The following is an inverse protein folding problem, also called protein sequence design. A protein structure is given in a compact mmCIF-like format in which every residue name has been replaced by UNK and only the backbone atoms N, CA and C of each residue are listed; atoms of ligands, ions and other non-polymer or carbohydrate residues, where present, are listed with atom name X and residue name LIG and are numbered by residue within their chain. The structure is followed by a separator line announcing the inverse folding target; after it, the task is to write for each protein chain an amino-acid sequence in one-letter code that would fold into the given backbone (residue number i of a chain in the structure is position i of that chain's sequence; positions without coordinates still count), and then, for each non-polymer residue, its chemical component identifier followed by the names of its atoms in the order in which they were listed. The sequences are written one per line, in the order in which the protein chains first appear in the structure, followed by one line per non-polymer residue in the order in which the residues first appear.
data_IF_427318660399
#
_entry.id   IF_427318660399
#
_cell.length_a   1.000
_cell.length_b   1.000
_cell.length_c   1.000
_cell.angle_alpha   90.00
_cell.angle_beta   90.00
_cell.angle_gamma   90.00
#
_symmetry.space_group_name_H-M   'P 1'
#
loop_
_entity.id
_entity.type
_entity.pdbx_description
1 polymer ?
#
# COMPACT_ATOMS: atom_id res chain seq x y z
N UNK A 1 -12.87 0.15 20.97
CA UNK A 1 -11.40 0.89 20.87
C UNK A 1 -11.39 1.49 22.13
N UNK A 2 -12.07 1.97 22.73
CA UNK A 2 -12.18 2.95 24.04
C UNK A 2 -11.33 2.34 25.24
N UNK A 3 -11.63 0.92 25.05
CA UNK A 3 -11.17 -0.22 26.37
C UNK A 3 -9.61 -0.18 25.66
N UNK A 4 -9.31 0.08 24.38
CA UNK A 4 -8.13 -0.44 24.46
C UNK A 4 -6.64 0.75 24.39
N UNK A 5 -7.26 1.99 24.37
CA UNK A 5 -5.98 2.95 24.14
C UNK A 5 -7.13 4.06 24.47
N UNK A 6 -6.31 5.24 24.98
CA UNK A 6 -6.27 6.50 25.65
C UNK A 6 -6.07 7.64 24.62
N UNK A 7 -5.15 7.06 23.19
CA UNK A 7 -4.30 7.81 22.77
C UNK A 7 -5.52 8.71 21.86
N UNK A 8 -5.73 10.09 21.74
CA UNK A 8 -6.83 11.11 21.20
C UNK A 8 -6.25 11.23 19.54
N UNK A 9 -5.35 10.78 18.91
CA UNK A 9 -5.39 10.60 17.67
C UNK A 9 -6.12 9.12 17.37
N UNK A 10 -5.47 8.07 18.35
CA UNK A 10 -6.29 6.63 17.57
C UNK A 10 -7.59 6.80 17.69
N UNK A 11 -8.23 7.50 18.78
CA UNK A 11 -9.80 7.69 18.97
C UNK A 11 -10.44 8.40 17.86
N UNK A 12 -9.32 9.24 17.09
CA UNK A 12 -10.06 10.26 16.19
C UNK A 12 -10.44 9.44 14.83
N UNK A 13 -8.70 8.80 14.75
CA UNK A 13 -8.86 7.75 13.76
C UNK A 13 -10.09 6.78 13.33
N UNK A 14 -10.46 6.07 14.83
CA UNK A 14 -11.57 5.28 14.85
C UNK A 14 -12.60 6.04 14.31
N UNK A 15 -13.08 7.33 15.10
CA UNK A 15 -14.24 7.95 14.58
C UNK A 15 -14.47 8.67 13.55
N UNK A 16 -13.37 8.95 13.01
CA UNK A 16 -13.79 9.81 11.69
C UNK A 16 -12.88 8.97 10.32
N UNK A 17 -12.48 7.43 10.52
CA UNK A 17 -12.01 7.10 9.24
C UNK A 17 -12.64 5.27 9.49
N UNK A 18 -13.16 4.69 10.69
CA UNK A 18 -13.29 3.56 10.97
C UNK A 18 -15.00 3.89 10.76
N UNK A 19 -15.88 4.26 11.60
CA UNK A 19 -17.24 4.15 12.06
C UNK A 19 -18.04 5.35 10.95
N UNK A 20 -17.41 5.84 9.75
CA UNK A 20 -18.20 6.52 8.74
C UNK A 20 -19.57 6.14 8.24
N UNK A 21 -19.33 4.43 8.07
CA UNK A 21 -20.32 4.08 7.32
C UNK A 21 -21.18 2.61 8.66
N UNK A 22 -21.77 3.68 9.07
CA UNK A 22 -23.46 2.94 9.69
C UNK A 22 -24.28 1.85 8.77
N UNK A 23 -24.29 1.46 7.98
CA UNK A 23 -24.74 0.43 6.56
C UNK A 23 -24.05 -0.29 6.00
N UNK A 24 -23.55 -0.82 6.53
CA UNK A 24 -23.25 -2.95 5.44
C UNK A 24 -22.47 -3.79 6.05
N UNK A 25 -23.27 -4.76 6.17
CA UNK A 25 -22.70 -6.15 5.86
C UNK A 25 -21.18 -6.56 5.79
N UNK A 26 -20.97 -6.91 7.32
CA UNK A 26 -19.83 -7.76 7.75
C UNK A 26 -19.02 -8.62 6.30
N UNK A 27 -17.84 -8.29 5.48
CA UNK A 27 -16.44 -9.04 5.52
C UNK A 27 -16.99 -10.28 4.97
N UNK A 28 -17.27 -9.98 3.59
CA UNK A 28 -16.77 -11.31 2.42
C UNK A 28 -15.11 -11.05 2.46
N UNK A 29 -14.32 -11.73 3.20
CA UNK A 29 -12.73 -12.24 3.02
C UNK A 29 -12.19 -11.80 2.18
N UNK A 30 -11.52 -11.14 2.06
CA UNK A 30 -10.54 -10.59 0.63
C UNK A 30 -10.08 -12.19 0.30
N UNK A 31 -11.01 -12.70 -0.65
CA UNK A 31 -10.81 -13.63 -1.64
C UNK A 31 -8.94 -13.70 -2.08
N UNK A 32 -8.36 -14.49 -1.97
CA UNK A 32 -6.74 -13.95 -2.66
C UNK A 32 -6.40 -13.38 -4.14
N UNK A 33 -6.37 -12.31 -3.50
CA UNK A 33 -6.11 -11.67 -4.92
C UNK A 33 -6.58 -10.47 -4.85
N UNK A 34 -7.92 -9.60 -3.79
CA UNK A 34 -8.23 -8.69 -4.19
C UNK A 34 -8.16 -7.61 -3.08
N UNK A 35 -7.73 -6.46 -3.28
CA UNK A 35 -6.91 -5.19 -2.66
C UNK A 35 -8.17 -4.56 -1.91
N UNK A 36 -7.72 -4.37 -0.35
CA UNK A 36 -8.66 -4.09 0.61
C UNK A 36 -9.81 -3.64 0.60
N UNK A 37 -11.19 -3.89 0.68
CA UNK A 37 -12.05 -3.20 -0.54
C UNK A 37 -12.69 -1.47 0.28
N UNK A 38 -13.57 -1.61 0.57
CA UNK A 38 -13.87 -0.27 1.02
C UNK A 38 -13.05 0.61 2.09
N UNK A 39 -12.32 1.69 2.07
CA UNK A 39 -11.39 2.61 3.15
C UNK A 39 -11.81 2.67 4.35
N UNK A 40 -13.03 2.48 4.63
CA UNK A 40 -13.86 2.32 5.73
C UNK A 40 -13.20 0.67 6.71
N UNK A 41 -13.12 -0.42 5.78
CA UNK A 41 -13.34 -1.53 6.77
C UNK A 41 -11.57 -1.99 6.42
N UNK A 42 -10.80 -1.50 5.26
CA UNK A 42 -9.37 -1.49 5.88
C UNK A 42 -8.95 -0.71 6.83
N UNK A 43 -9.37 0.80 7.18
CA UNK A 43 -9.36 1.32 8.35
C UNK A 43 -8.97 0.78 9.72
N UNK A 44 -10.27 0.22 10.09
CA UNK A 44 -10.77 -0.94 10.87
C UNK A 44 -10.28 -1.78 11.04
N UNK A 45 -9.66 -2.90 9.94
CA UNK A 45 -8.43 -3.95 10.41
C UNK A 45 -7.41 -3.55 10.51
N UNK A 46 -6.88 -2.34 9.68
CA UNK A 46 -5.59 -1.93 10.24
C UNK A 46 -5.42 -1.46 11.74
N UNK A 47 -6.16 -0.83 12.05
CA UNK A 47 -6.80 -0.05 13.40
C UNK A 47 -6.45 -1.38 14.42
N UNK A 48 -7.36 -2.31 14.44
CA UNK A 48 -7.47 -3.69 15.12
C UNK A 48 -6.09 -4.47 15.06
N UNK A 49 -5.50 -4.43 13.89
CA UNK A 49 -4.30 -5.61 13.83
C UNK A 49 -3.20 -4.33 14.57
N UNK A 50 -3.39 -3.08 14.56
CA UNK A 50 -1.95 -2.32 15.25
C UNK A 50 -1.83 -1.89 16.36
N UNK A 51 -3.34 -2.11 17.11
CA UNK A 51 -3.74 -2.22 18.57
C UNK A 51 -3.33 -3.44 19.13
N UNK A 52 -3.52 -4.41 18.74
CA UNK A 52 -3.40 -5.82 19.21
C UNK A 52 -1.61 -6.60 18.85
N UNK A 53 -0.99 -5.59 17.99
CA UNK A 53 0.69 -5.97 17.82
C UNK A 53 1.45 -4.68 18.39
N UNK A 54 0.58 -3.51 19.12
CA UNK A 54 1.23 -2.57 19.56
C UNK A 54 2.09 -1.99 18.76
N UNK A 55 1.51 -1.90 17.63
CA UNK A 55 2.98 -0.73 16.61
C UNK A 55 2.29 -0.05 15.73
N UNK A 56 1.41 0.76 16.51
CA UNK A 56 0.33 1.96 16.17
C UNK A 56 1.06 3.03 15.16
N UNK A 57 2.07 3.04 15.34
CA UNK A 57 3.12 4.15 14.51
C UNK A 57 3.23 3.87 13.16
N UNK A 58 2.65 2.57 12.58
CA UNK A 58 2.37 1.79 11.16
C UNK A 58 1.49 2.09 10.83
N UNK A 59 0.36 2.57 10.89
CA UNK A 59 -1.24 3.02 10.50
C UNK A 59 -0.58 3.93 9.47
N UNK A 60 0.15 5.14 9.52
CA UNK A 60 0.41 5.83 8.54
C UNK A 60 1.08 5.44 7.42
N UNK A 61 1.91 4.53 7.19
CA UNK A 61 2.57 3.27 6.07
C UNK A 61 1.37 2.82 5.73
N UNK A 62 0.50 2.21 6.43
CA UNK A 62 -0.53 1.34 5.49
C UNK A 62 -1.39 2.33 4.71
N UNK A 63 -1.63 3.44 5.20
CA UNK A 63 -2.76 4.32 4.52
C UNK A 63 -1.81 4.74 3.56
N UNK A 64 -0.52 5.18 3.36
CA UNK A 64 0.39 5.45 2.36
C UNK A 64 -0.22 4.80 1.51
N UNK A 65 0.48 3.67 1.71
CA UNK A 65 0.57 1.98 0.88
C UNK A 65 -0.77 2.40 0.12
N UNK A 66 -1.89 2.14 1.09
CA UNK A 66 -3.38 2.15 0.37
C UNK A 66 -3.69 2.93 -0.96
N UNK A 67 -3.25 3.94 -0.42
CA UNK A 67 -3.37 5.28 -1.21
C UNK A 67 -2.49 5.07 -2.46
N UNK A 68 -1.27 5.30 -1.89
CA UNK A 68 -0.37 4.96 -3.45
C UNK A 68 -0.94 3.74 -4.58
N UNK A 69 -1.39 2.63 -4.29
CA UNK A 69 -2.28 1.55 -4.78
C UNK A 69 -3.63 1.46 -5.81
N UNK A 70 -4.32 2.71 -4.45
CA UNK A 70 -5.58 2.68 -4.94
C UNK A 70 -5.40 3.73 -6.28
N UNK A 71 -4.40 4.40 -6.28
CA UNK A 71 -4.35 5.46 -7.62
C UNK A 71 -3.25 5.37 -8.62
N UNK A 72 -2.59 3.99 -8.60
CA UNK A 72 -2.02 3.48 -9.47
C UNK A 72 -2.38 4.14 -11.10
N UNK A 73 -3.59 4.15 -11.36
CA UNK A 73 -4.27 4.37 -12.74
C UNK A 73 -4.03 5.94 -12.72
N UNK A 74 -3.84 6.57 -12.27
CA UNK A 74 -3.40 7.95 -11.80
C UNK A 74 -2.15 8.63 -12.79
N UNK A 75 -2.19 9.18 -13.77
CA UNK A 75 -0.94 9.63 -14.84
C UNK A 75 -0.20 10.66 -13.42
N UNK A 76 -0.43 10.94 -12.78
CA UNK A 76 0.68 11.97 -11.90
C UNK A 76 0.94 10.68 -10.51
N UNK A 77 2.18 10.59 -10.03
CA UNK A 77 2.27 9.83 -8.90
C UNK A 77 3.17 10.47 -7.90
N UNK A 78 3.26 11.31 -6.73
CA UNK A 78 4.35 11.78 -6.07
C UNK A 78 5.50 10.78 -5.82
N UNK A 79 6.15 11.06 -6.06
CA UNK A 79 8.05 10.32 -5.77
C UNK A 79 7.74 9.48 -4.44
N UNK A 80 7.30 10.26 -3.22
CA UNK A 80 7.42 9.85 -2.22
C UNK A 80 6.61 8.64 -2.62
N UNK A 81 5.27 8.26 -2.39
CA UNK A 81 4.69 6.79 -3.37
C UNK A 81 5.72 5.69 -3.78
N UNK A 82 6.81 5.93 -4.58
CA UNK A 82 6.82 5.05 -5.58
C UNK A 82 7.93 4.58 -4.90
N UNK A 83 8.79 5.69 -4.21
CA UNK A 83 9.67 5.11 -3.04
C UNK A 83 9.45 4.12 -1.90
N UNK A 84 7.83 4.59 -1.49
CA UNK A 84 7.23 3.64 -0.24
C UNK A 84 6.98 2.47 -1.21
N UNK A 85 6.71 2.21 -1.87
CA UNK A 85 5.64 0.88 -2.60
C UNK A 85 7.46 0.35 -3.18
N UNK A 86 8.78 0.97 -3.21
CA UNK A 86 9.74 0.17 -4.00
C UNK A 86 10.56 -0.45 -2.61
N UNK A 87 10.30 0.43 -1.37
CA UNK A 87 11.19 0.01 0.00
C UNK A 87 10.47 -1.03 0.24
N UNK A 88 9.31 -0.73 0.79
CA UNK A 88 8.36 -1.74 0.73
C UNK A 88 8.64 -3.13 0.42
N UNK A 89 8.14 -3.60 -1.01
CA UNK A 89 8.46 -4.63 -1.80
C UNK A 89 10.03 -5.34 -1.77
N UNK A 90 11.00 -4.51 -1.44
CA UNK A 90 12.51 -4.88 -1.04
C UNK A 90 12.66 -5.47 0.06
N UNK A 91 11.90 -4.53 1.09
CA UNK A 91 12.01 -5.35 2.73
C UNK A 91 11.64 -6.49 2.50
N UNK A 92 10.46 -6.90 2.08
CA UNK A 92 10.00 -7.89 1.80
C UNK A 92 9.37 -9.03 1.03
N UNK A 93 10.16 -8.54 -0.38
CA UNK A 93 10.92 -9.66 -1.24
C UNK A 93 12.19 -10.57 -0.92
N UNK A 94 12.88 -9.69 -0.08
CA UNK A 94 14.36 -9.91 0.35
C UNK A 94 14.64 -11.48 1.17
N UNK A 95 15.28 -12.69 0.49
CA UNK A 95 15.18 -13.64 1.01
C UNK A 95 16.15 -13.79 2.06
N UNK A 96 16.85 -12.94 2.20
CA UNK A 96 17.69 -12.93 3.88
C UNK A 96 16.66 -12.02 4.44
N UNK A 97 15.78 -12.16 4.62
CA UNK A 97 14.56 -11.71 5.48
C UNK A 97 13.70 -12.95 5.79
N UNK A 98 13.76 -14.18 6.29
CA UNK A 98 13.05 -14.73 6.98
C UNK A 98 12.18 -13.40 8.19
N UNK A 99 11.36 -12.73 8.04
CA UNK A 99 11.40 -11.95 9.09
C UNK A 99 10.25 -12.46 10.56
N UNK A 100 11.26 -12.35 11.27
CA UNK A 100 11.23 -13.20 12.67
C UNK A 100 10.01 -12.15 13.40
N UNK A 101 9.68 -10.64 12.31
CA UNK A 101 8.77 -9.53 13.10
C UNK A 101 8.43 -8.60 11.88
N UNK A 102 7.10 -9.40 11.23
CA UNK A 102 6.61 -8.51 9.73
C UNK A 102 6.31 -6.85 10.63
N UNK A 103 6.44 -5.85 10.13
CA UNK A 103 5.96 -4.64 10.46
C UNK A 103 4.64 -4.31 9.74
N UNK A 104 4.20 -4.99 8.51
CA UNK A 104 3.30 -4.92 7.82
C UNK A 104 2.81 -6.17 8.08
N UNK A 105 1.38 -6.57 7.44
CA UNK A 105 0.57 -7.43 7.28
C UNK A 105 0.69 -8.70 6.53
N UNK A 106 1.27 -9.94 5.72
CA UNK A 106 1.97 -10.48 5.22
C UNK A 106 0.69 -10.25 3.85
N UNK A 107 -0.44 -10.83 4.49
CA UNK A 107 -1.35 -10.86 3.32
C UNK A 107 -1.63 -9.27 2.76
N UNK A 108 -1.67 -8.14 3.79
CA UNK A 108 -1.53 -6.70 2.51
C UNK A 108 -0.40 -6.49 2.08
N UNK A 109 0.79 -7.23 1.51
CA UNK A 109 1.62 -6.52 1.43
C UNK A 109 1.94 -7.98 -0.04
N UNK A 110 1.28 -8.96 0.16
CA UNK A 110 1.33 -9.99 -1.11
C UNK A 110 -0.28 -8.85 -2.02
N UNK A 111 -1.04 -8.90 -1.69
CA UNK A 111 -2.25 -8.16 -2.19
C UNK A 111 -1.62 -7.05 -2.86
N UNK A 112 -0.86 -6.39 -1.98
CA UNK A 112 -0.16 -4.97 -2.81
C UNK A 112 0.74 -4.74 -3.74
N UNK A 113 1.78 -6.36 -3.76
CA UNK A 113 2.76 -7.05 -4.62
C UNK A 113 1.88 -7.04 -5.99
N UNK A 114 0.80 -8.55 -5.86
CA UNK A 114 -0.07 -8.76 -7.02
C UNK A 114 -0.57 -7.20 -7.58
N UNK A 115 -1.73 -6.23 -6.66
CA UNK A 115 -2.08 -5.09 -7.36
C UNK A 115 -0.77 -4.30 -8.49
N UNK A 116 0.38 -4.13 -7.71
CA UNK A 116 1.19 -3.57 -8.24
C UNK A 116 1.65 -3.99 -9.93
N UNK A 117 2.21 -5.42 -9.85
CA UNK A 117 2.51 -6.16 -10.46
C UNK A 117 1.45 -6.54 -11.71
N UNK A 118 0.00 -6.51 -11.74
CA UNK A 118 -1.20 -6.55 -12.72
C UNK A 118 -1.47 -5.20 -13.10
N UNK A 119 -1.28 -4.31 -12.29
CA UNK A 119 -0.86 -2.79 -13.62
C UNK A 119 0.39 -2.52 -13.95
N UNK A 120 1.69 -3.14 -13.84
CA UNK A 120 2.53 -2.76 -15.02
C UNK A 120 2.41 -4.02 -15.76
N UNK A 121 1.59 -5.14 -15.58
CA UNK A 121 1.97 -5.94 -16.80
C UNK A 121 0.55 -5.43 -17.70
N UNK A 122 -0.37 -4.84 -17.09
CA UNK A 122 -1.22 -3.82 -17.97
C UNK A 122 -1.17 -2.91 -19.03
N UNK A 123 -0.66 -2.28 -17.69
CA UNK A 123 0.24 -1.03 -19.01
C UNK A 123 1.29 -1.13 -19.79
N UNK A 124 1.96 -2.71 -19.60
CA UNK A 124 2.53 -2.74 -20.99
C UNK A 124 4.22 -1.83 -20.98
N UNK A 125 4.52 -2.01 -19.79
CA UNK A 125 6.10 -2.08 -20.05
C UNK A 125 6.67 -2.29 -20.70
N UNK A 126 6.47 -2.83 -21.94
CA UNK A 126 6.81 -3.53 -23.02
C UNK A 126 8.69 -3.02 -22.63
N UNK A 127 9.34 -3.59 -22.57
CA UNK A 127 10.73 -3.09 -22.66
C UNK A 127 11.45 -2.12 -23.88
N UNK A 128 10.26 -2.11 -25.00
CA UNK A 128 10.43 -0.80 -26.37
C UNK A 128 10.09 0.73 -25.34
N UNK A 129 9.66 0.73 -24.72
CA UNK A 129 9.49 2.17 -23.87
C UNK A 129 10.86 2.83 -23.41
N UNK A 130 11.22 1.35 -22.96
CA UNK A 130 12.34 2.23 -22.02
C UNK A 130 13.70 2.24 -22.88
N UNK A 131 13.34 1.70 -23.76
CA UNK A 131 14.27 1.52 -24.94
C UNK A 131 14.52 3.00 -25.70
N UNK A 132 13.27 3.33 -25.90
CA UNK A 132 13.48 4.86 -26.46
C UNK A 132 13.40 6.00 -25.41
N UNK A 133 13.18 5.49 -24.84
CA UNK A 133 13.43 6.76 -23.43
C UNK A 133 14.83 6.89 -23.24
N UNK A 134 15.68 5.57 -23.03
CA UNK A 134 17.81 5.50 -23.53
C UNK A 134 17.93 5.96 -24.10
N UNK A 135 17.23 6.11 -25.46
CA UNK A 135 18.23 5.97 -26.59
C UNK A 135 18.21 7.89 -27.04
N UNK A 136 16.31 8.62 -26.62
CA UNK A 136 16.54 9.79 -27.01
C UNK A 136 17.29 10.48 -25.80
N UNK A 137 17.53 10.11 -24.66
CA UNK A 137 18.88 10.79 -23.52
C UNK A 137 19.91 10.80 -24.37
N UNK A 138 20.38 9.37 -24.64
CA UNK A 138 21.89 9.57 -25.23
C UNK A 138 22.04 10.73 -26.66
N UNK A 139 20.88 10.69 -27.46
CA UNK A 139 20.87 11.88 -28.61
C UNK A 139 20.80 13.54 -28.19
N UNK A 140 20.16 13.37 -27.18
CA UNK A 140 20.06 14.85 -26.40
C UNK A 140 21.66 15.30 -26.07
N UNK A 141 22.40 14.04 -25.43
CA UNK A 141 23.76 14.39 -24.86
C UNK A 141 24.77 14.46 -25.55
N UNK A 142 24.61 14.34 -27.36
CA UNK A 142 25.66 13.95 -28.21
C UNK A 142 25.17 14.96 -29.33
N UNK A 143 24.18 15.70 -28.80
CA UNK A 143 23.69 17.33 -29.68
C UNK A 143 24.32 18.47 -28.87
N UNK A 144 24.86 18.66 -27.68
CA UNK A 144 25.54 19.68 -26.69
C UNK A 144 27.13 19.82 -27.27
#
# INVERSE_FOLDING_TARGET
IKSFTEDSKLLAYAKYLCETGKNKKSLKSATRGDFPGSMEAFCTDILHECLTMEKTEVIPLYLALYDAVSNLGKRTWPVGCIWDLRITRSYYGSLYFTQKYPILNSLFVASLSESIDKFFNEIGLHGSEILTYSTNRTSSLMNE
#
